data_IF_126747946034
#
_entry.id   IF_126747946034
#
_cell.length_a   1.000
_cell.length_b   1.000
_cell.length_c   1.000
_cell.angle_alpha   90.00
_cell.angle_beta   90.00
_cell.angle_gamma   90.00
#
_symmetry.space_group_name_H-M   'P 1'
#
loop_
_entity.id
_entity.type
_entity.pdbx_description
1 polymer ?
#
# COMPACT_ATOMS: atom_id res chain seq x y z
N UNK A 1 10.76 4.65 30.80
CA UNK A 1 10.08 3.30 31.16
C UNK A 1 9.37 2.39 30.30
N UNK A 2 9.21 2.95 29.10
CA UNK A 2 8.18 1.77 28.16
C UNK A 2 9.08 0.59 27.70
N UNK A 3 10.52 0.82 27.56
CA UNK A 3 11.82 -0.16 27.06
C UNK A 3 11.87 -1.58 27.80
N UNK A 4 11.40 -1.29 29.37
CA UNK A 4 11.77 -2.65 30.09
C UNK A 4 10.51 -3.29 30.55
N UNK A 5 9.15 -3.02 30.12
CA UNK A 5 8.14 -3.74 30.36
C UNK A 5 7.84 -4.85 28.77
N UNK A 6 8.64 -4.24 27.85
CA UNK A 6 8.73 -5.61 26.94
C UNK A 6 9.75 -6.65 26.99
N UNK A 7 11.15 -6.47 27.73
CA UNK A 7 11.81 -7.32 28.29
C UNK A 7 11.31 -8.20 29.47
N UNK A 8 10.79 -8.11 29.93
CA UNK A 8 9.99 -8.35 31.12
C UNK A 8 8.87 -9.28 30.79
N UNK A 9 7.95 -9.25 29.51
CA UNK A 9 7.06 -10.19 28.73
C UNK A 9 7.89 -11.32 27.97
N UNK A 10 9.09 -10.71 27.36
CA UNK A 10 9.89 -11.73 26.41
C UNK A 10 10.16 -12.67 27.48
N UNK A 11 11.19 -12.39 28.68
CA UNK A 11 12.11 -12.91 29.65
C UNK A 11 10.68 -13.93 30.61
N UNK A 12 9.80 -13.73 30.79
CA UNK A 12 8.24 -14.35 31.48
C UNK A 12 7.80 -15.42 30.75
N UNK A 13 7.91 -16.06 29.66
CA UNK A 13 7.96 -16.62 28.36
C UNK A 13 8.99 -17.98 28.94
N UNK A 14 10.03 -17.32 29.03
CA UNK A 14 10.88 -18.36 29.24
C UNK A 14 11.24 -18.60 31.33
N UNK A 15 10.49 -18.10 31.76
CA UNK A 15 10.33 -18.88 33.45
C UNK A 15 9.41 -19.77 33.60
N UNK A 16 8.51 -20.54 33.14
CA UNK A 16 8.15 -21.62 32.98
C UNK A 16 8.05 -23.07 32.63
N UNK A 17 9.15 -23.29 32.88
CA UNK A 17 9.30 -24.48 32.48
C UNK A 17 9.46 -25.48 33.66
N UNK A 18 9.04 -26.29 34.21
CA UNK A 18 9.39 -27.34 35.22
C UNK A 18 8.80 -28.05 35.90
N UNK A 19 7.82 -28.07 36.00
CA UNK A 19 6.46 -29.08 36.83
C UNK A 19 6.41 -30.16 35.71
N UNK A 20 6.97 -31.30 35.78
CA UNK A 20 6.71 -32.52 35.39
C UNK A 20 5.78 -33.01 36.00
N UNK A 21 4.64 -33.44 34.60
CA UNK A 21 3.26 -34.03 34.70
C UNK A 21 3.13 -34.66 33.70
N UNK A 22 3.42 -36.20 32.59
CA UNK A 22 3.16 -36.61 32.15
C UNK A 22 1.25 -36.62 31.40
N UNK A 23 1.21 -35.98 30.66
CA UNK A 23 0.11 -36.20 29.17
C UNK A 23 0.49 -35.65 28.14
N UNK A 24 0.81 -36.27 26.84
CA UNK A 24 0.81 -36.09 25.51
C UNK A 24 0.95 -34.09 25.27
N UNK A 25 1.90 -33.81 24.88
CA UNK A 25 2.25 -32.98 23.90
C UNK A 25 1.79 -33.07 22.70
N UNK A 26 0.74 -32.56 22.79
CA UNK A 26 0.16 -32.55 21.34
C UNK A 26 0.48 -31.28 21.05
N UNK A 27 1.61 -31.79 20.03
CA UNK A 27 1.83 -30.03 19.23
C UNK A 27 0.32 -29.83 18.35
N UNK A 28 -0.11 -28.81 19.09
CA UNK A 28 -1.29 -28.10 18.43
C UNK A 28 -0.75 -27.06 16.82
N UNK A 29 -1.20 -28.67 15.82
CA UNK A 29 -0.88 -27.56 14.92
C UNK A 29 -2.17 -26.93 14.28
N UNK A 30 -1.82 -25.58 13.17
CA UNK A 30 -2.46 -24.50 13.29
C UNK A 30 -3.77 -24.65 11.61
N UNK A 31 -5.27 -24.85 11.94
CA UNK A 31 -6.41 -25.23 10.73
C UNK A 31 -6.06 -24.69 9.99
N UNK A 32 -6.95 -24.63 8.23
CA UNK A 32 -6.54 -23.48 7.55
C UNK A 32 -7.89 -22.50 7.88
N UNK A 33 -7.67 -21.61 7.45
CA UNK A 33 -9.01 -20.38 8.05
C UNK A 33 -8.45 -20.07 9.76
N UNK A 34 -7.97 -20.43 9.73
CA UNK A 34 -7.78 -20.36 11.76
C UNK A 34 -7.00 -18.72 11.87
N UNK A 35 -5.68 -18.80 11.32
CA UNK A 35 -5.00 -17.45 11.29
C UNK A 35 -4.93 -16.56 10.15
N UNK A 36 -4.71 -17.50 8.99
CA UNK A 36 -4.57 -16.79 7.81
C UNK A 36 -6.14 -16.44 7.40
N UNK A 37 -5.66 -14.95 6.65
CA UNK A 37 -6.48 -13.92 6.02
C UNK A 37 -5.83 -12.81 5.93
N UNK A 38 -6.74 -11.60 5.44
CA UNK A 38 -6.21 -10.18 5.78
C UNK A 38 -6.67 -9.63 7.34
N UNK A 39 -5.25 -8.79 6.90
CA UNK A 39 -5.24 -7.94 8.90
C UNK A 39 -5.40 -6.66 8.81
N UNK A 40 -6.44 -5.88 8.81
CA UNK A 40 -6.32 -4.37 8.61
C UNK A 40 -6.13 -3.47 9.79
N UNK A 41 -5.42 -3.14 9.79
CA UNK A 41 -4.27 -2.07 10.88
C UNK A 41 -3.99 -0.89 10.60
N UNK A 42 -2.87 -0.58 11.26
CA UNK A 42 -2.01 0.56 11.17
C UNK A 42 -0.38 0.28 11.81
N UNK A 43 0.39 1.23 10.49
CA UNK A 43 2.17 0.72 11.14
C UNK A 43 2.07 2.31 11.64
N UNK A 44 3.29 1.58 12.90
CA UNK A 44 4.07 2.96 13.47
C UNK A 44 5.44 2.60 12.96
N UNK A 45 5.71 3.34 12.41
CA UNK A 45 7.16 3.60 11.54
C UNK A 45 8.48 4.35 12.55
N UNK A 46 9.59 3.46 13.23
CA UNK A 46 10.61 4.38 13.82
C UNK A 46 11.77 4.05 12.58
N UNK A 47 12.36 5.20 11.74
CA UNK A 47 13.65 5.35 11.26
C UNK A 47 14.84 5.49 11.92
N UNK A 48 14.33 5.90 13.18
CA UNK A 48 16.07 6.76 13.85
C UNK A 48 15.88 8.23 13.46
N UNK A 49 17.12 8.63 12.77
CA UNK A 49 17.57 10.00 12.00
C UNK A 49 16.52 10.52 11.27
N UNK A 50 15.91 9.40 10.40
CA UNK A 50 15.46 9.76 9.25
C UNK A 50 13.61 10.02 9.59
N UNK A 51 13.31 10.13 10.81
CA UNK A 51 12.03 10.37 11.57
C UNK A 51 11.39 8.91 11.71
N UNK A 52 9.75 9.48 12.53
CA UNK A 52 8.95 8.61 12.82
C UNK A 52 7.63 8.84 12.35
N UNK A 53 6.72 7.87 11.61
CA UNK A 53 4.84 7.92 11.06
C UNK A 53 4.82 6.94 11.94
N UNK A 54 3.37 7.57 11.86
CA UNK A 54 2.30 6.49 12.69
C UNK A 54 1.26 6.58 12.22
N UNK A 55 0.41 5.61 12.58
CA UNK A 55 -0.97 5.76 12.13
C UNK A 55 -0.71 5.23 10.98
N UNK A 56 -0.25 4.72 10.04
CA UNK A 56 0.19 4.39 8.30
C UNK A 56 -0.82 3.26 8.03
N UNK A 57 -1.87 3.57 7.56
CA UNK A 57 -2.81 2.38 7.06
C UNK A 57 -2.55 1.32 6.43
N UNK A 58 -2.29 0.10 7.23
CA UNK A 58 -1.95 -0.96 5.77
C UNK A 58 -2.65 -2.87 6.61
N UNK A 59 -2.73 -3.23 5.26
CA UNK A 59 -3.09 -4.60 5.09
C UNK A 59 -2.31 -5.57 5.03
N UNK A 60 -2.21 -6.27 6.10
CA UNK A 60 -1.11 -7.46 6.19
C UNK A 60 -2.03 -8.87 5.67
N UNK A 61 -1.41 -9.32 4.67
CA UNK A 61 -1.64 -10.84 4.20
C UNK A 61 -1.04 -11.88 4.78
N UNK A 62 -1.80 -12.66 5.79
CA UNK A 62 -1.14 -13.70 6.22
C UNK A 62 -1.63 -15.55 5.67
N UNK A 63 -1.02 -15.91 5.18
CA UNK A 63 -1.40 -17.46 4.65
C UNK A 63 -0.71 -18.14 5.11
N UNK A 64 -1.21 -19.90 5.52
CA UNK A 64 -0.72 -20.73 6.14
C UNK A 64 0.28 -21.75 4.86
N UNK A 65 1.42 -21.89 4.75
CA UNK A 65 2.14 -22.56 4.06
C UNK A 65 2.45 -23.80 4.80
N UNK A 66 2.71 -24.06 5.61
CA UNK A 66 2.72 -25.51 6.48
C UNK A 66 1.76 -25.70 8.06
N UNK A 67 2.47 -27.13 8.48
CA UNK A 67 1.72 -27.39 9.41
C UNK A 67 1.84 -26.44 10.83
N UNK A 68 3.02 -25.86 11.05
CA UNK A 68 3.84 -24.65 11.75
C UNK A 68 4.49 -23.70 10.74
N UNK A 69 3.54 -23.23 9.99
CA UNK A 69 4.30 -21.89 9.09
C UNK A 69 3.47 -21.11 8.15
N UNK A 70 3.91 -19.84 8.60
CA UNK A 70 2.83 -18.87 7.80
C UNK A 70 4.01 -18.25 6.58
N UNK A 71 3.22 -17.48 5.83
CA UNK A 71 3.82 -16.48 4.72
C UNK A 71 3.20 -15.20 5.21
N UNK A 72 3.79 -14.12 5.40
CA UNK A 72 3.04 -12.88 5.33
C UNK A 72 3.23 -12.10 4.29
N UNK A 73 2.39 -11.09 3.77
CA UNK A 73 2.62 -10.40 2.73
C UNK A 73 2.24 -9.15 3.04
N UNK A 74 3.02 -7.79 3.09
CA UNK A 74 2.14 -6.37 2.65
C UNK A 74 2.55 -5.93 1.42
N UNK A 75 1.40 -5.54 0.43
CA UNK A 75 1.22 -5.06 -0.49
C UNK A 75 1.33 -3.46 -1.29
N UNK A 76 2.59 -3.40 -1.92
CA UNK A 76 2.42 -1.89 -2.39
C UNK A 76 2.92 -0.98 -0.81
N UNK A 77 3.62 -1.34 -0.26
CA UNK A 77 4.19 -0.69 1.04
C UNK A 77 4.92 0.59 0.47
N UNK A 78 4.05 1.51 1.02
CA UNK A 78 4.55 3.30 1.08
C UNK A 78 5.41 3.40 2.02
N UNK A 79 6.26 4.67 2.09
CA UNK A 79 6.77 5.21 3.45
C UNK A 79 6.41 7.06 2.91
N UNK A 80 5.31 7.96 3.84
CA UNK A 80 5.66 9.24 3.64
C UNK A 80 6.87 10.07 3.01
N UNK A 81 7.34 10.95 2.21
CA UNK A 81 7.96 11.22 2.00
C UNK A 81 9.34 10.53 0.89
N UNK A 82 9.09 9.33 0.54
CA UNK A 82 9.82 8.47 -0.16
C UNK A 82 9.19 7.70 -1.32
N UNK A 83 7.69 7.34 -0.79
CA UNK A 83 6.61 6.67 -2.01
C UNK A 83 6.65 5.40 -1.67
N UNK A 84 6.27 5.08 -3.20
CA UNK A 84 6.02 2.97 -2.49
C UNK A 84 7.58 2.39 -2.72
N UNK A 85 7.72 1.87 -1.76
CA UNK A 85 8.84 0.61 -1.74
C UNK A 85 8.43 -0.58 -2.76
N UNK A 86 7.64 -1.20 -2.44
CA UNK A 86 7.28 -2.43 -3.04
C UNK A 86 6.60 -3.18 -2.34
N UNK A 87 6.22 -4.42 -2.57
CA UNK A 87 5.97 -5.71 -1.82
C UNK A 87 7.07 -6.04 -0.71
N UNK A 88 6.43 -6.33 0.70
CA UNK A 88 7.31 -7.22 1.44
C UNK A 88 6.71 -8.44 1.24
N UNK A 89 7.35 -9.87 1.36
CA UNK A 89 6.94 -10.97 1.14
C UNK A 89 7.69 -11.74 2.04
N UNK A 90 7.44 -12.44 3.38
CA UNK A 90 8.48 -12.94 4.01
C UNK A 90 7.43 -14.46 3.97
N UNK A 91 8.63 -15.56 3.73
CA UNK A 91 7.75 -17.06 3.30
C UNK A 91 8.70 -17.46 5.11
N UNK A 92 8.27 -19.17 5.41
CA UNK A 92 8.28 -19.68 6.13
C UNK A 92 8.74 -19.19 7.63
N UNK A 93 7.65 -18.30 8.14
CA UNK A 93 7.98 -17.71 9.26
C UNK A 93 6.89 -19.13 9.93
N UNK A 94 7.45 -19.21 11.31
CA UNK A 94 7.63 -20.55 12.21
C UNK A 94 6.40 -19.68 12.94
N UNK A 95 5.63 -20.94 13.64
CA UNK A 95 4.11 -20.44 14.65
C UNK A 95 4.21 -21.64 15.40
N UNK A 96 3.90 -20.90 16.18
CA UNK A 96 3.55 -22.14 17.86
C UNK A 96 2.17 -21.33 18.21
N UNK A 97 1.52 -22.43 17.83
CA UNK A 97 -0.04 -22.79 18.97
C UNK A 97 -0.30 -22.54 20.14
N UNK A 98 -1.40 -21.99 20.82
CA UNK A 98 -1.65 -22.05 22.01
C UNK A 98 -2.98 -21.84 22.06
N UNK A 99 -3.76 -22.63 22.09
CA UNK A 99 -5.33 -22.68 22.05
C UNK A 99 -5.92 -21.69 20.81
N UNK A 100 -6.15 -20.55 21.27
CA UNK A 100 -6.97 -19.35 20.24
C UNK A 100 -5.79 -18.54 19.87
N UNK A 101 -4.55 -18.81 20.40
CA UNK A 101 -3.51 -17.38 19.62
C UNK A 101 -2.49 -18.47 19.02
N UNK A 102 -1.69 -17.60 18.45
CA UNK A 102 -0.52 -17.96 17.31
C UNK A 102 0.38 -16.98 17.59
N UNK A 103 1.72 -17.57 18.10
CA UNK A 103 2.71 -16.79 18.27
C UNK A 103 3.90 -17.07 17.18
N UNK A 104 4.57 -16.18 16.30
CA UNK A 104 5.41 -16.50 15.14
C UNK A 104 7.05 -15.78 15.21
N UNK A 105 7.32 -16.35 15.04
CA UNK A 105 8.68 -15.43 14.74
C UNK A 105 9.43 -15.94 13.08
N UNK A 106 9.97 -15.06 12.33
CA UNK A 106 10.22 -15.09 11.12
C UNK A 106 11.52 -14.31 10.54
N UNK A 107 12.80 -14.60 9.69
CA UNK A 107 13.50 -13.88 9.03
C UNK A 107 13.93 -14.13 7.62
N UNK A 108 14.48 -13.22 6.78
CA UNK A 108 14.47 -13.46 5.13
C UNK A 108 15.33 -12.11 5.12
N UNK A 109 15.48 -11.78 3.82
CA UNK A 109 15.78 -11.10 2.92
C UNK A 109 14.67 -11.13 2.20
N UNK A 110 14.25 -9.57 1.74
CA UNK A 110 13.37 -8.63 0.67
C UNK A 110 14.03 -8.05 0.05
N UNK A 111 13.35 -8.04 -1.13
CA UNK A 111 14.27 -6.88 -2.22
C UNK A 111 12.96 -5.52 -2.23
N UNK A 112 13.43 -4.80 -2.10
CA UNK A 112 12.87 -3.29 -2.00
C UNK A 112 13.17 -2.30 -3.05
N UNK A 113 12.55 -1.46 -3.46
CA UNK A 113 13.55 -0.03 -4.39
C UNK A 113 14.38 0.45 -3.82
N UNK A 114 15.02 0.40 -2.16
CA UNK A 114 15.60 0.90 -1.53
C UNK A 114 16.88 -0.10 -1.45
N UNK A 115 16.72 -1.37 -1.85
CA UNK A 115 17.57 -2.69 -2.01
C UNK A 115 17.46 -3.48 -1.31
N UNK A 116 18.38 -4.43 -1.25
CA UNK A 116 18.81 -5.78 0.17
C UNK A 116 18.18 -5.20 1.40
N UNK A 117 16.70 -5.73 1.78
CA UNK A 117 16.39 -5.47 3.51
C UNK A 117 16.51 -6.77 4.06
N UNK A 118 17.44 -6.53 5.19
CA UNK A 118 17.49 -7.69 6.17
C UNK A 118 16.09 -8.18 7.02
N UNK A 119 14.95 -8.58 6.88
CA UNK A 119 14.26 -8.57 7.71
C UNK A 119 14.05 -9.41 8.90
N UNK A 120 13.22 -9.40 9.88
CA UNK A 120 13.01 -10.09 10.80
C UNK A 120 11.21 -9.88 11.68
N UNK A 121 10.85 -10.69 11.78
CA UNK A 121 9.27 -10.34 12.26
C UNK A 121 9.10 -11.27 13.42
N UNK A 122 8.29 -10.53 13.97
CA UNK A 122 7.77 -11.81 15.63
C UNK A 122 6.37 -10.88 15.69
N UNK A 123 5.56 -11.97 16.39
CA UNK A 123 4.13 -11.11 16.67
C UNK A 123 3.32 -12.25 16.92
N UNK A 124 2.10 -11.67 17.45
CA UNK A 124 0.80 -12.40 17.91
C UNK A 124 -0.30 -12.39 17.37
N UNK A 125 -1.41 -13.23 16.86
CA UNK A 125 -2.58 -13.41 16.45
C UNK A 125 -3.19 -14.04 17.48
N UNK A 126 -4.35 -13.08 17.86
CA UNK A 126 -4.90 -13.59 19.47
C UNK A 126 -6.52 -13.21 18.83
N UNK A 127 -7.27 -13.92 19.22
CA UNK A 127 -8.85 -13.43 18.59
C UNK A 127 -9.68 -12.64 17.46
N UNK A 128 -8.15 -12.88 16.48
CA UNK A 128 -8.73 -11.69 15.03
C UNK A 128 -7.44 -10.36 15.66
N UNK A 129 -7.32 -10.40 16.31
CA UNK A 129 -6.14 -9.35 16.15
C UNK A 129 -4.86 -9.82 16.31
N UNK A 130 -4.27 -9.25 15.03
CA UNK A 130 -2.65 -9.02 15.00
C UNK A 130 -1.60 -8.01 15.53
N UNK A 131 -0.72 -8.17 16.19
CA UNK A 131 -0.07 -7.66 16.58
C UNK A 131 1.53 -7.68 16.20
N UNK A 132 2.48 -7.15 15.63
CA UNK A 132 3.34 -7.49 15.02
C UNK A 132 4.67 -6.30 15.57
N UNK A 133 5.59 -6.72 15.54
CA UNK A 133 7.00 -6.01 14.92
C UNK A 133 7.70 -6.18 14.24
N UNK A 134 8.33 -5.32 13.26
CA UNK A 134 9.00 -5.87 11.94
C UNK A 134 10.36 -4.89 12.51
N UNK A 135 11.26 -5.81 12.12
CA UNK A 135 12.55 -4.98 12.25
C UNK A 135 13.25 -5.48 10.94
N UNK A 136 13.49 -4.40 10.07
CA UNK A 136 14.39 -4.00 9.03
C UNK A 136 15.55 -3.00 9.07
N UNK A 137 16.23 -3.95 8.68
CA UNK A 137 18.05 -3.56 8.61
C UNK A 137 18.34 -2.98 6.79
N UNK A 138 18.61 -2.18 6.45
CA UNK A 138 18.86 -1.63 5.37
C UNK A 138 20.51 -0.85 4.79
N UNK A 139 20.94 -1.73 4.49
CA UNK A 139 22.39 -1.56 4.70
C UNK A 139 23.40 -1.09 6.32
N UNK A 140 22.85 0.05 6.88
CA UNK A 140 23.19 0.54 8.41
C UNK A 140 22.29 0.99 9.05
N UNK A 141 21.39 1.16 8.64
CA UNK A 141 19.99 1.97 9.11
C UNK A 141 19.36 0.62 9.57
N UNK A 142 18.83 1.16 10.70
CA UNK A 142 17.93 -0.64 11.44
C UNK A 142 16.17 0.78 11.20
N UNK A 143 15.37 0.48 10.73
CA UNK A 143 13.89 0.58 10.20
C UNK A 143 13.15 -0.30 11.83
N UNK A 144 12.60 0.56 12.86
CA UNK A 144 11.42 -0.42 13.86
C UNK A 144 9.82 0.04 13.20
N UNK A 145 9.22 -1.17 12.65
CA UNK A 145 7.91 -0.87 12.51
C UNK A 145 7.08 -1.87 13.13
N UNK A 146 6.30 -1.39 14.12
CA UNK A 146 5.02 -1.80 14.71
C UNK A 146 3.79 -1.82 14.30
N UNK A 147 2.76 -3.21 13.98
CA UNK A 147 1.49 -3.08 13.30
C UNK A 147 0.71 -4.06 15.03
N UNK A 148 -0.41 -2.76 14.14
CA UNK A 148 -1.93 -3.81 15.10
C UNK A 148 -2.80 -3.10 14.09
N UNK A 149 -3.38 -4.74 14.69
CA UNK A 149 -4.97 -4.74 13.43
C UNK A 149 -5.80 -6.09 13.48
N UNK A 150 -6.53 -5.87 12.98
CA UNK A 150 -8.28 -6.66 13.16
C UNK A 150 -8.34 -7.65 11.65
N UNK A 151 -8.62 -9.08 11.77
CA UNK A 151 -8.60 -9.73 10.55
C UNK A 151 -10.05 -9.46 9.75
N UNK A 152 -9.92 -8.84 8.38
CA UNK A 152 -11.08 -8.68 7.66
C UNK A 152 -12.19 -10.14 7.70
N UNK A 153 -13.65 -10.07 7.73
CA UNK A 153 -13.89 -10.88 7.14
C UNK A 153 -14.41 -10.90 5.97
N UNK A 154 -14.32 -9.58 4.76
CA UNK A 154 -14.18 -9.67 3.40
C UNK A 154 -12.93 -8.43 3.31
N UNK A 155 -12.41 -9.59 2.10
CA UNK A 155 -10.86 -7.99 1.44
C UNK A 155 -11.67 -7.48 0.82
N UNK A 156 -11.52 -6.17 0.43
CA UNK A 156 -11.83 -5.13 -0.64
C UNK A 156 -10.80 -4.98 -1.30
N UNK A 157 -10.92 -3.91 -2.48
CA UNK A 157 -10.06 -3.73 -3.07
C UNK A 157 -9.10 -2.51 -2.67
N UNK A 158 -7.77 -2.59 -2.68
CA UNK A 158 -6.95 -1.35 -2.37
C UNK A 158 -6.92 -0.52 -3.50
N UNK A 159 -7.52 -0.56 -4.61
CA UNK A 159 -6.81 0.07 -5.95
C UNK A 159 -8.17 1.42 -5.79
N UNK A 160 -7.28 2.42 -6.30
CA UNK A 160 -7.94 3.45 -6.12
C UNK A 160 -7.70 4.53 -7.80
N UNK A 161 -7.99 3.63 -8.74
CA UNK A 161 -7.40 4.41 -9.87
C UNK A 161 -8.27 4.91 -10.67
N UNK A 162 -7.87 5.99 -11.86
CA UNK A 162 -8.29 6.24 -13.22
C UNK A 162 -8.23 5.46 -14.33
N UNK A 163 -9.11 4.24 -14.49
CA UNK A 163 -8.67 3.03 -16.10
C UNK A 163 -8.57 4.29 -17.19
N UNK A 164 -9.40 4.72 -17.45
CA UNK A 164 -9.65 5.15 -18.97
C UNK A 164 -10.22 6.63 -18.67
N UNK A 165 -9.63 7.58 -19.48
CA UNK A 165 -10.19 8.96 -19.63
C UNK A 165 -10.57 9.67 -20.88
N UNK A 166 -11.70 9.71 -21.33
CA UNK A 166 -11.93 10.63 -22.57
C UNK A 166 -12.95 11.57 -22.54
N UNK A 167 -13.05 12.73 -24.06
CA UNK A 167 -14.17 12.66 -23.72
C UNK A 167 -14.33 12.48 -25.29
N UNK A 168 -15.66 12.90 -25.79
CA UNK A 168 -16.58 12.78 -26.58
C UNK A 168 -16.82 14.54 -27.27
N UNK A 169 -15.78 15.15 -27.79
CA UNK A 169 -16.17 16.08 -28.26
C UNK A 169 -15.03 16.23 -29.59
N UNK A 170 -15.06 17.06 -30.52
CA UNK A 170 -14.44 17.22 -31.55
C UNK A 170 -13.30 18.46 -31.51
N UNK A 171 -13.82 19.13 -30.24
CA UNK A 171 -12.70 20.35 -30.15
C UNK A 171 -11.11 19.47 -28.88
N UNK A 172 -11.69 18.31 -28.58
CA UNK A 172 -10.76 17.40 -28.13
C UNK A 172 -10.13 16.84 -29.14
N UNK A 173 -8.71 17.65 -29.76
CA UNK A 173 -7.81 16.57 -30.72
C UNK A 173 -7.00 16.01 -30.79
N UNK A 174 -6.91 15.81 -29.45
CA UNK A 174 -5.73 14.37 -28.82
C UNK A 174 -6.50 14.03 -27.53
N UNK A 175 -6.96 12.73 -27.95
CA UNK A 175 -7.74 11.60 -26.34
C UNK A 175 -6.91 12.04 -25.38
N UNK A 176 -7.34 12.23 -23.97
CA UNK A 176 -6.46 12.11 -23.01
C UNK A 176 -5.54 11.06 -22.46
N UNK A 177 -4.17 11.40 -22.12
CA UNK A 177 -3.02 10.71 -22.19
C UNK A 177 -2.58 10.47 -20.33
N UNK A 178 -2.95 9.05 -19.73
CA UNK A 178 -2.83 8.80 -18.47
C UNK A 178 -1.29 8.70 -18.03
N UNK A 179 -0.46 9.75 -17.37
CA UNK A 179 0.92 9.09 -16.89
C UNK A 179 0.97 9.58 -15.52
N UNK A 180 0.82 8.18 -14.91
CA UNK A 180 0.68 7.94 -13.14
C UNK A 180 -0.56 9.08 -12.65
N UNK A 181 -0.15 10.39 -12.12
CA UNK A 181 -1.60 10.59 -11.75
C UNK A 181 -2.24 11.51 -12.40
N UNK A 182 -1.24 12.30 -13.45
CA UNK A 182 -1.50 13.52 -14.26
C UNK A 182 -2.26 12.99 -15.53
N UNK A 183 -2.94 13.64 -16.16
CA UNK A 183 -4.22 12.85 -17.37
C UNK A 183 -3.92 14.51 -17.81
N UNK A 184 -3.55 14.59 -18.88
CA UNK A 184 -3.59 16.09 -20.15
C UNK A 184 -3.83 14.99 -21.17
N UNK A 185 -4.86 16.39 -21.90
CA UNK A 185 -5.50 16.28 -23.37
C UNK A 185 -5.21 17.67 -23.85
N UNK A 186 -5.10 17.83 -25.27
CA UNK A 186 -4.93 18.55 -26.08
C UNK A 186 -6.34 19.25 -26.78
N UNK A 187 -6.79 19.98 -27.05
CA UNK A 187 -7.69 21.05 -27.47
C UNK A 187 -7.94 21.41 -28.59
N UNK A 188 -8.68 22.08 -29.83
CA UNK A 188 -8.15 22.72 -30.40
C UNK A 188 -7.91 24.04 -30.33
N UNK A 189 -7.43 25.08 -30.87
CA UNK A 189 -6.93 26.75 -30.82
C UNK A 189 -8.30 27.51 -30.72
N UNK A 190 -9.42 27.09 -31.45
CA UNK A 190 -10.88 27.29 -31.51
C UNK A 190 -11.51 27.24 -30.23
N UNK A 191 -11.23 26.76 -29.51
CA UNK A 191 -11.81 26.41 -28.06
C UNK A 191 -12.07 27.70 -27.47
N UNK A 192 -13.26 27.64 -26.91
CA UNK A 192 -13.80 29.29 -25.93
C UNK A 192 -13.65 28.54 -24.53
N UNK A 193 -13.07 29.63 -23.37
CA UNK A 193 -12.87 29.55 -22.25
C UNK A 193 -14.57 28.86 -21.97
N UNK A 194 -15.58 29.06 -22.22
CA UNK A 194 -17.24 28.65 -21.90
C UNK A 194 -17.33 27.08 -22.37
N UNK A 195 -16.70 26.66 -23.61
CA UNK A 195 -16.83 25.49 -24.07
C UNK A 195 -16.18 24.75 -22.98
N UNK A 196 -14.80 25.26 -22.50
CA UNK A 196 -13.56 24.28 -21.53
C UNK A 196 -14.39 24.37 -20.16
N UNK A 197 -15.28 24.88 -19.75
CA UNK A 197 -15.93 25.13 -18.80
C UNK A 197 -17.22 24.59 -18.36
N UNK A 198 -17.58 23.79 -19.69
CA UNK A 198 -18.25 22.80 -19.59
C UNK A 198 -18.22 21.56 -20.64
N UNK A 199 -16.75 20.85 -20.74
CA UNK A 199 -16.54 19.90 -20.97
C UNK A 199 -16.61 18.44 -20.00
N UNK A 200 -17.31 17.70 -21.07
CA UNK A 200 -18.00 16.35 -19.99
C UNK A 200 -17.15 15.21 -20.49
N UNK A 201 -16.13 14.45 -19.47
CA UNK A 201 -15.24 13.57 -19.34
C UNK A 201 -16.06 12.69 -19.05
N UNK A 202 -15.95 11.23 -19.69
CA UNK A 202 -15.95 10.10 -19.48
C UNK A 202 -14.60 9.25 -19.19
N UNK A 203 -15.06 8.54 -18.28
CA UNK A 203 -14.13 7.92 -17.36
C UNK A 203 -14.23 6.34 -16.69
N UNK A 204 -13.27 5.30 -16.80
CA UNK A 204 -13.61 4.27 -15.43
C UNK A 204 -12.82 4.65 -14.30
N UNK A 205 -13.19 3.72 -13.28
CA UNK A 205 -12.27 3.55 -12.29
C UNK A 205 -12.27 2.14 -11.83
N UNK A 206 -11.14 2.06 -11.03
CA UNK A 206 -11.07 0.80 -9.98
C UNK A 206 -12.31 0.19 -9.61
N UNK A 207 -12.74 -0.86 -9.55
CA UNK A 207 -13.88 -1.96 -9.42
C UNK A 207 -14.47 -1.66 -7.79
N UNK A 208 -15.10 -0.83 -7.44
CA UNK A 208 -15.71 -0.70 -6.15
C UNK A 208 -15.31 0.55 -5.65
N UNK A 209 -14.53 1.25 -6.33
CA UNK A 209 -13.76 2.68 -6.06
C UNK A 209 -15.02 4.02 -6.35
N UNK A 210 -15.07 4.87 -5.08
CA UNK A 210 -15.81 5.87 -5.34
C UNK A 210 -14.95 6.99 -6.16
N UNK A 211 -15.40 8.13 -6.57
CA UNK A 211 -14.45 9.33 -6.97
C UNK A 211 -15.64 10.45 -6.57
N UNK A 212 -14.80 11.72 -6.14
CA UNK A 212 -15.58 12.93 -5.71
C UNK A 212 -15.99 13.54 -6.89
N UNK A 213 -16.08 13.31 -8.18
CA UNK A 213 -16.45 14.11 -8.98
C UNK A 213 -16.91 12.99 -10.16
N UNK A 214 -18.14 12.83 -10.36
CA UNK A 214 -18.59 11.23 -11.02
C UNK A 214 -18.17 11.62 -12.87
N UNK A 215 -18.20 10.78 -13.52
CA UNK A 215 -18.00 10.66 -14.99
C UNK A 215 -19.29 10.92 -15.57
N UNK A 216 -19.53 11.75 -16.62
CA UNK A 216 -20.68 12.15 -17.49
C UNK A 216 -20.80 13.41 -17.01
N UNK A 217 -20.01 13.98 -16.15
CA UNK A 217 -20.80 15.05 -15.72
C UNK A 217 -19.60 16.34 -15.95
N UNK A 218 -20.15 17.71 -16.71
CA UNK A 218 -19.71 18.88 -17.09
C UNK A 218 -18.34 19.27 -15.90
N UNK A 219 -17.21 19.69 -16.28
CA UNK A 219 -16.38 20.25 -15.43
C UNK A 219 -15.32 21.17 -16.06
N UNK A 220 -14.91 22.09 -15.08
CA UNK A 220 -14.31 23.63 -15.69
C UNK A 220 -12.69 22.90 -16.16
N UNK A 221 -12.61 23.10 -17.31
CA UNK A 221 -11.20 22.79 -17.63
C UNK A 221 -10.27 24.27 -18.10
N UNK A 222 -10.80 24.78 -17.86
CA UNK A 222 -10.18 26.52 -17.64
C UNK A 222 -9.04 26.31 -16.51
N UNK A 223 -9.01 25.70 -15.48
CA UNK A 223 -7.77 25.57 -14.84
C UNK A 223 -7.71 23.70 -14.67
N UNK A 224 -6.48 23.63 -14.00
CA UNK A 224 -6.60 21.63 -13.45
C UNK A 224 -7.72 20.96 -12.44
N UNK A 225 -8.49 20.24 -13.52
CA UNK A 225 -9.24 19.45 -12.27
C UNK A 225 -8.90 19.13 -11.40
N UNK A 226 -9.41 18.67 -10.09
CA UNK A 226 -8.61 17.83 -9.17
C UNK A 226 -9.79 16.44 -9.01
N UNK A 227 -9.83 15.29 -9.36
CA UNK A 227 -10.43 14.37 -9.22
C UNK A 227 -9.61 12.84 -7.52
N UNK A 228 -10.35 12.86 -6.69
CA UNK A 228 -10.06 11.96 -6.00
C UNK A 228 -10.63 11.07 -5.70
N UNK A 229 -10.11 9.81 -6.14
CA UNK A 229 -10.36 8.24 -6.10
C UNK A 229 -10.47 7.97 -4.85
N UNK A 230 -11.05 7.16 -4.11
CA UNK A 230 -11.22 6.70 -2.95
C UNK A 230 -11.83 4.86 -3.71
N UNK A 231 -10.59 3.99 -2.69
CA UNK A 231 -10.45 2.79 -3.19
C UNK A 231 -11.84 2.21 -2.24
N UNK A 232 -12.20 0.53 -2.51
CA UNK A 232 -13.43 0.28 -1.96
C UNK A 232 -13.33 -0.19 -0.42
N UNK A 233 -12.23 -0.44 -0.06
CA UNK A 233 -11.86 -0.43 1.57
C UNK A 233 -12.02 0.90 2.27
N UNK A 234 -11.57 1.98 1.30
CA UNK A 234 -11.77 3.20 2.16
C UNK A 234 -10.55 3.78 2.29
N UNK A 235 -9.21 2.84 2.35
CA UNK A 235 -7.75 2.90 2.73
C UNK A 235 -7.08 4.00 2.19
N UNK A 236 -7.16 3.57 1.01
CA UNK A 236 -6.17 4.72 -0.37
C UNK A 236 -6.99 5.76 -0.84
N UNK A 237 -6.37 6.42 -1.14
CA UNK A 237 -7.12 8.07 -2.21
C UNK A 237 -5.58 8.22 -2.75
N UNK A 238 -6.08 8.64 -3.97
CA UNK A 238 -5.38 8.72 -5.27
C UNK A 238 -5.81 9.94 -5.88
N UNK A 239 -5.18 11.45 -5.85
CA UNK A 239 -5.69 12.73 -6.17
C UNK A 239 -5.03 12.58 -7.74
N UNK A 240 -5.99 12.97 -8.90
CA UNK A 240 -5.53 12.84 -9.88
C UNK A 240 -5.96 14.41 -10.58
N UNK A 241 -4.47 14.75 -11.65
CA UNK A 241 -5.13 16.49 -12.11
C UNK A 241 -4.67 16.28 -13.31
N UNK A 242 -6.35 16.75 -13.66
CA UNK A 242 -6.39 16.60 -15.55
C UNK A 242 -6.74 18.16 -16.07
N UNK A 243 -5.61 18.54 -16.93
CA UNK A 243 -5.32 19.55 -17.51
C UNK A 243 -5.35 19.46 -18.83
N UNK A 244 -5.67 21.00 -19.31
CA UNK A 244 -5.41 20.96 -21.09
C UNK A 244 -3.39 21.19 -21.01
N UNK A 245 -3.25 20.24 -22.05
CA UNK A 245 -1.70 20.49 -22.93
C UNK A 245 -1.53 21.98 -23.46
N UNK A 246 -1.20 23.17 -23.59
CA UNK A 246 -0.60 23.78 -24.56
C UNK A 246 -0.48 23.44 -25.94
N UNK A 247 -0.83 23.86 -26.80
CA UNK A 247 -0.35 23.38 -28.68
C UNK A 247 1.15 23.41 -28.96
N UNK A 248 1.84 23.86 -27.59
CA UNK A 248 2.78 23.84 -28.32
C UNK A 248 3.76 23.26 -28.77
N UNK A 249 3.86 22.79 -29.62
CA UNK A 249 4.96 22.04 -30.28
C UNK A 249 5.88 22.98 -30.83
N UNK A 250 6.58 23.35 -29.89
CA UNK A 250 7.89 24.16 -30.36
C UNK A 250 9.02 23.30 -30.91
N UNK A 251 8.76 22.91 -31.98
CA UNK A 251 10.07 22.70 -33.07
C UNK A 251 10.41 23.62 -33.41
N UNK A 252 11.75 23.90 -32.70
CA UNK A 252 13.17 24.30 -33.02
C UNK A 252 13.11 23.81 -33.86
N UNK A 253 13.22 24.27 -35.31
CA UNK A 253 13.97 23.77 -36.51
C UNK A 253 15.15 24.94 -36.25
N UNK A 254 16.41 24.08 -36.05
CA UNK A 254 18.00 24.37 -36.46
C UNK A 254 17.88 24.98 -37.52
N UNK A 255 17.67 26.25 -38.10
CA UNK A 255 17.61 26.86 -39.50
C UNK A 255 19.46 27.33 -39.29
N UNK A 256 20.17 26.52 -39.72
CA UNK A 256 21.67 26.78 -40.21
C UNK A 256 22.86 25.49 -40.21
N UNK A 257 22.87 24.74 -41.70
CA UNK A 257 23.99 24.51 -41.87
C UNK A 257 23.83 24.55 -43.41
N UNK A 258 24.18 25.05 -43.78
CA UNK A 258 24.48 25.73 -45.33
C UNK A 258 25.95 25.22 -45.46
N UNK A 259 25.57 24.14 -45.69
CA UNK A 259 27.25 23.53 -46.48
C UNK A 259 27.68 24.16 -47.84
N UNK A 260 28.50 24.88 -48.06
CA UNK A 260 29.23 25.10 -48.74
C UNK A 260 30.30 24.08 -49.30
#
# INVERSE_FOLDING_TARGET
MKRNLFYLFVLLCLAMSFTACSDDDKTQYIQDGEFDGVYLGTLDVDAGDLGKESDIPQKIYISKTGENQIKMELKKFSYPGIGELGDIKLDGIKVVKEGNSCSFTGAGVVKLLVGDCNLSVSGLINDGKLTMNINVLVAVLNVDVNFTGTKLATDKSSEANILTYSFDNDLVINQPVIDGTDITFIVSDDITDEQLSTLIPTFTISKGAVVDKPSGVAQDFTSPVIYTVTSEDGIFKKRYTVSVCGNEINIKLDEGTTVN
#
